data_IF_988830526475
#
_entry.id   IF_988830526475
#
_cell.length_a   1.000
_cell.length_b   1.000
_cell.length_c   1.000
_cell.angle_alpha   90.00
_cell.angle_beta   90.00
_cell.angle_gamma   90.00
#
_symmetry.space_group_name_H-M   'P 1'
#
loop_
_entity.id
_entity.type
_entity.pdbx_description
1 polymer ?
#
# COMPACT_ATOMS: atom_id res chain seq x y z
N UNK A 1 4.07 -21.62 11.56
CA UNK A 1 2.56 -21.52 11.75
C UNK A 1 2.05 -19.61 12.08
N UNK A 2 2.77 -19.65 13.73
CA UNK A 2 1.79 -18.66 13.80
C UNK A 2 3.14 -17.25 13.30
N UNK A 3 4.16 -17.34 13.19
CA UNK A 3 4.80 -16.30 12.40
C UNK A 3 4.17 -16.06 10.87
N UNK A 4 3.72 -16.88 10.32
CA UNK A 4 3.27 -16.53 9.07
C UNK A 4 2.19 -16.26 8.61
N UNK A 5 1.02 -16.62 10.23
CA UNK A 5 -0.26 -15.62 10.56
C UNK A 5 0.25 -13.83 10.65
N UNK A 6 1.32 -13.49 11.46
CA UNK A 6 1.13 -12.40 12.02
C UNK A 6 2.67 -11.94 10.52
N UNK A 7 2.82 -12.15 10.03
CA UNK A 7 3.48 -11.51 8.66
C UNK A 7 2.28 -11.15 7.68
N UNK A 8 1.43 -11.89 7.55
CA UNK A 8 0.31 -12.24 6.78
C UNK A 8 -0.67 -11.08 7.40
N UNK A 9 -1.06 -10.91 8.41
CA UNK A 9 -1.57 -9.89 9.12
C UNK A 9 -0.85 -8.74 8.96
N UNK A 10 0.62 -8.61 9.33
CA UNK A 10 0.73 -7.40 8.86
C UNK A 10 1.29 -6.64 7.33
N UNK A 11 1.26 -7.41 6.61
CA UNK A 11 1.52 -7.16 5.28
C UNK A 11 0.17 -6.46 4.66
N UNK A 12 -0.85 -7.40 5.09
CA UNK A 12 -2.43 -7.07 4.75
C UNK A 12 -2.96 -5.65 5.47
N UNK A 13 -2.04 -4.99 6.82
CA UNK A 13 -2.71 -3.64 7.41
C UNK A 13 -1.92 -2.90 6.52
N UNK A 14 -0.45 -3.13 6.21
CA UNK A 14 0.25 -2.50 5.53
C UNK A 14 -0.71 -1.76 4.16
N UNK A 15 -0.95 -3.03 3.41
CA UNK A 15 -1.37 -2.85 2.33
C UNK A 15 -3.43 -2.23 2.12
N UNK A 16 -3.87 -2.03 3.09
CA UNK A 16 -4.96 -1.80 3.80
C UNK A 16 -4.75 -0.28 4.23
N UNK A 17 -3.31 0.13 4.65
CA UNK A 17 -3.09 1.44 5.29
C UNK A 17 -3.12 2.61 3.78
N UNK A 18 -1.77 1.61 2.30
CA UNK A 18 -1.75 2.12 0.95
C UNK A 18 -3.31 2.63 0.57
N UNK A 19 -4.22 1.51 0.54
CA UNK A 19 -5.29 1.61 -0.06
C UNK A 19 -6.15 3.00 0.54
N UNK A 20 -6.11 3.07 1.86
CA UNK A 20 -7.25 4.26 2.50
C UNK A 20 -6.21 5.14 1.99
N UNK A 21 -5.02 5.41 1.86
CA UNK A 21 -3.96 6.52 1.90
C UNK A 21 -4.35 7.05 0.20
N UNK A 22 -4.12 5.91 -0.84
CA UNK A 22 -4.59 6.17 -2.34
C UNK A 22 -5.95 6.57 -2.25
N UNK A 23 -6.66 6.16 -1.81
CA UNK A 23 -8.36 6.41 -2.01
C UNK A 23 -8.32 7.68 -1.45
N UNK A 24 -8.09 7.96 -0.32
CA UNK A 24 -8.14 9.67 0.38
C UNK A 24 -7.26 10.76 -0.48
N UNK A 25 -6.76 10.68 -1.37
CA UNK A 25 -5.97 11.26 -1.94
C UNK A 25 -6.72 11.16 -3.51
N UNK A 26 -7.70 10.30 -3.87
CA UNK A 26 -8.40 10.16 -5.05
C UNK A 26 -7.96 9.04 -6.58
N UNK A 27 -6.64 8.58 -5.78
CA UNK A 27 -6.35 7.51 -6.82
C UNK A 27 -7.32 6.08 -7.52
N UNK A 28 -7.31 6.47 -9.01
CA UNK A 28 -8.34 5.32 -9.30
C UNK A 28 -7.99 4.15 -9.08
N UNK A 29 -6.51 3.60 -8.79
CA UNK A 29 -5.91 2.56 -8.62
C UNK A 29 -5.52 2.45 -6.95
N UNK A 30 -6.10 2.91 -6.23
CA UNK A 30 -6.11 2.88 -4.72
C UNK A 30 -6.14 1.13 -4.75
N UNK A 31 -6.70 0.24 -5.31
CA UNK A 31 -6.82 -1.05 -4.85
C UNK A 31 -5.39 -2.09 -5.19
N UNK A 32 -5.35 -1.60 -6.33
CA UNK A 32 -3.57 -1.80 -7.00
C UNK A 32 -2.76 -1.80 -6.12
N UNK A 33 -2.58 -0.15 -5.87
CA UNK A 33 -1.66 0.01 -4.89
C UNK A 33 -1.50 -0.86 -3.36
N UNK A 34 -3.10 -1.00 -2.85
CA UNK A 34 -2.96 -1.74 -1.83
C UNK A 34 -2.90 -3.08 -1.90
N UNK A 35 -3.15 -3.86 -2.83
CA UNK A 35 -3.35 -5.30 -2.97
C UNK A 35 -1.61 -5.38 -3.73
N UNK A 36 -1.28 -4.54 -4.71
CA UNK A 36 0.28 -5.12 -5.11
C UNK A 36 1.50 -5.07 -4.09
N UNK A 37 1.11 -3.93 -3.17
CA UNK A 37 2.17 -3.83 -1.70
C UNK A 37 2.08 -4.98 -1.02
N UNK A 38 1.20 -5.52 -0.49
CA UNK A 38 0.70 -6.28 0.18
C UNK A 38 1.30 -7.75 -0.14
N UNK A 39 1.26 -7.93 -1.96
CA UNK A 39 1.61 -8.97 -2.33
C UNK A 39 3.53 -8.84 -2.38
N UNK A 40 3.51 -8.17 -2.70
CA UNK A 40 5.58 -7.72 -2.94
C UNK A 40 6.18 -7.81 -1.17
N UNK A 41 5.67 -7.49 -0.44
CA UNK A 41 5.67 -7.89 1.00
C UNK A 41 5.64 -9.63 1.38
N UNK A 42 4.70 -10.25 0.56
CA UNK A 42 4.21 -11.74 0.56
C UNK A 42 5.73 -12.46 -0.16
N UNK A 43 6.12 -11.61 -1.38
CA UNK A 43 7.15 -12.02 -1.67
C UNK A 43 8.77 -11.72 -1.19
N UNK A 44 8.66 -11.07 -0.43
CA UNK A 44 9.66 -10.26 0.47
C UNK A 44 10.13 -9.11 1.01
N UNK A 45 10.63 -9.17 2.02
CA UNK A 45 10.75 -7.55 2.62
C UNK A 45 11.12 -6.64 1.56
N UNK A 46 12.12 -7.16 1.19
CA UNK A 46 13.22 -6.21 -0.13
C UNK A 46 12.05 -5.46 -1.24
N UNK A 47 11.39 -6.63 -2.09
CA UNK A 47 10.08 -6.42 -2.39
C UNK A 47 9.14 -5.05 -1.77
N UNK A 48 8.75 -5.36 -0.94
CA UNK A 48 7.69 -4.87 -0.48
C UNK A 48 8.03 -3.41 -0.07
N UNK A 49 9.47 -3.32 0.43
CA UNK A 49 9.80 -1.85 0.74
C UNK A 49 9.84 -0.53 -0.54
N UNK A 50 10.65 -1.52 -1.31
CA UNK A 50 10.53 -1.11 -2.92
C UNK A 50 9.12 -0.30 -3.13
N UNK A 51 8.07 -1.16 -3.34
CA UNK A 51 6.82 -1.29 -3.63
C UNK A 51 6.17 0.42 -2.97
N UNK A 52 6.48 0.11 -1.62
CA UNK A 52 6.12 1.01 -0.73
C UNK A 52 6.96 2.74 -0.92
N UNK A 53 8.15 2.31 -1.26
CA UNK A 53 8.90 3.38 -1.62
C UNK A 53 8.50 4.35 -3.20
N UNK A 54 8.13 3.53 -3.83
CA UNK A 54 7.24 4.04 -5.10
C UNK A 54 6.19 4.38 -5.08
N UNK A 55 5.28 4.17 -4.43
CA UNK A 55 4.39 4.64 -3.86
C UNK A 55 4.07 5.94 -3.23
N UNK A 56 5.29 6.20 -1.74
CA UNK A 56 5.14 6.91 -1.30
C UNK A 56 5.82 8.41 -2.49
N UNK A 57 6.58 8.09 -3.70
CA UNK A 57 7.38 8.85 -4.44
C UNK A 57 6.23 9.47 -5.30
N UNK A 58 4.99 8.39 -6.18
CA UNK A 58 3.79 8.93 -7.02
C UNK A 58 2.61 9.34 -6.58
N UNK A 59 2.24 9.18 -5.28
CA UNK A 59 0.81 8.94 -4.59
C UNK A 59 0.49 10.87 -4.45
N UNK A 60 1.14 11.77 -5.32
CA UNK A 60 0.70 13.00 -5.12
C UNK A 60 0.05 13.78 -3.79
N UNK A 61 -0.25 15.24 -4.47
CA UNK A 61 -1.10 15.57 -2.89
C UNK A 61 -2.36 15.37 -3.17
N UNK A 62 -3.06 15.60 -2.24
CA UNK A 62 -4.62 15.46 -2.37
C UNK A 62 -4.85 16.54 -3.34
N UNK A 63 -6.14 16.17 -4.71
CA UNK A 63 -7.17 17.27 -5.23
C UNK A 63 -7.49 18.22 -4.12
N UNK A 64 -7.01 19.12 -4.06
CA UNK A 64 -8.02 20.46 -3.44
C UNK A 64 -8.75 20.37 -4.14
N UNK A 65 -10.18 20.07 -4.06
CA UNK A 65 -11.48 20.90 -4.05
C UNK A 65 -11.88 22.54 -4.43
N UNK A 66 -11.07 23.28 -4.77
CA UNK A 66 -10.93 24.15 -4.73
C UNK A 66 -12.73 24.65 -4.90
N UNK A 67 -13.23 25.40 -4.00
CA UNK A 67 -14.85 25.85 -3.91
C UNK A 67 -15.01 26.80 -5.58
#
# INVERSE_FOLDING_TARGET
MIIFLILALVFGLIGRWVYRDAKARGSDWAWQWGVGIALLFLAGLVPGLLGILIYVTVRGERVESTP
#
